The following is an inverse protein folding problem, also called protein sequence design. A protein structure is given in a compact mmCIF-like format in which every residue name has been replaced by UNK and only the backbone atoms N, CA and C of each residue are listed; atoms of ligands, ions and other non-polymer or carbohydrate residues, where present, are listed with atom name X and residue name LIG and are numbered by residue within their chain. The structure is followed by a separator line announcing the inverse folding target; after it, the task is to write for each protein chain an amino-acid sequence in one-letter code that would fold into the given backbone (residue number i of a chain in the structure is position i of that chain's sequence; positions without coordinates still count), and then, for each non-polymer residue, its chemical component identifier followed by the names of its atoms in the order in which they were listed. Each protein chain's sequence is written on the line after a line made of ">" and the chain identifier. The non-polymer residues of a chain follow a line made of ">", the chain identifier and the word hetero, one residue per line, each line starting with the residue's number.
data_IF_962308294759
#
_entry.id   IF_962308294759
#
_cell.length_a   1.000
_cell.length_b   1.000
_cell.length_c   1.000
_cell.angle_alpha   90.00
_cell.angle_beta   90.00
_cell.angle_gamma   90.00
#
_symmetry.space_group_name_H-M   'P 1'
#
loop_
_entity.id
_entity.type
_entity.pdbx_description
1 polymer ?
#
# COMPACT_ATOMS: atom_id res chain seq x y z
N UNK A 1 0.62 10.58 2.34
CA UNK A 1 -0.78 10.55 2.70
C UNK A 1 -1.87 9.89 1.50
N UNK A 2 -1.95 8.65 2.17
CA UNK A 2 -2.95 7.68 1.59
C UNK A 2 -4.24 7.53 1.25
N UNK A 3 -4.89 8.12 -0.47
CA UNK A 3 -6.08 8.32 -0.03
C UNK A 3 -6.41 6.41 -0.70
N UNK A 4 -7.75 6.06 0.25
CA UNK A 4 -8.36 4.39 0.78
C UNK A 4 -9.46 4.63 -0.39
N UNK A 5 -10.03 3.85 -1.21
CA UNK A 5 -11.18 3.36 -2.10
C UNK A 5 -11.73 2.25 -1.26
N UNK A 6 -12.81 2.45 -0.16
CA UNK A 6 -12.85 1.32 0.19
C UNK A 6 -13.54 0.36 -0.10
N UNK A 7 -13.89 0.25 -1.68
CA UNK A 7 -14.61 -0.82 -2.41
C UNK A 7 -13.53 -2.10 -3.17
N UNK A 8 -12.25 -1.13 -3.75
CA UNK A 8 -11.31 -2.53 -4.41
C UNK A 8 -10.55 -2.84 -4.23
N UNK A 9 -10.43 -2.97 -2.87
CA UNK A 9 -9.46 -3.80 -2.18
C UNK A 9 -8.29 -3.58 -2.17
N UNK A 10 -8.04 -2.44 -2.86
CA UNK A 10 -6.50 -2.05 -3.07
C UNK A 10 -6.09 -0.08 -2.21
N UNK A 11 -4.99 0.15 -2.40
CA UNK A 11 -4.85 1.18 -1.75
C UNK A 11 -3.03 2.33 -2.33
N UNK A 12 -2.79 3.26 -2.52
CA UNK A 12 -1.71 4.12 -2.99
C UNK A 12 -0.94 4.89 -1.51
N UNK A 13 0.06 4.16 -0.93
CA UNK A 13 0.87 4.19 -0.25
C UNK A 13 2.15 5.13 -0.85
N UNK A 14 2.09 6.65 0.19
CA UNK A 14 2.99 7.20 -0.02
C UNK A 14 4.79 6.98 1.06
N UNK A 15 5.67 7.72 -0.22
CA UNK A 15 6.42 7.02 0.60
C UNK A 15 7.73 7.43 -0.77
N UNK A 16 8.35 8.50 0.06
CA UNK A 16 9.55 9.10 -0.60
C UNK A 16 10.28 8.26 -1.69
N UNK A 17 10.83 6.91 -1.31
CA UNK A 17 11.73 5.29 -1.39
C UNK A 17 10.91 5.07 -2.91
N UNK A 18 9.23 5.54 -2.81
CA UNK A 18 8.56 4.86 -4.19
C UNK A 18 7.69 6.31 -4.90
N UNK A 19 8.46 7.03 -5.79
CA UNK A 19 8.08 8.39 -6.44
C UNK A 19 6.74 8.03 -7.72
N UNK A 20 5.51 9.10 -7.19
CA UNK A 20 4.63 8.58 -8.24
C UNK A 20 3.54 7.47 -7.12
N UNK A 21 4.20 6.89 -5.81
CA UNK A 21 3.52 6.25 -5.00
C UNK A 21 3.54 4.87 -5.13
N UNK A 22 3.20 3.92 -4.18
CA UNK A 22 3.59 2.31 -4.57
C UNK A 22 1.68 1.98 -4.41
N UNK A 23 1.70 1.04 -5.64
CA UNK A 23 0.38 0.03 -5.39
C UNK A 23 0.00 -0.81 -4.24
N UNK A 24 -0.60 -1.04 -3.39
CA UNK A 24 -0.57 -1.75 -2.59
C UNK A 24 -1.93 -2.61 -2.14
N UNK A 25 -2.18 -4.02 -2.65
CA UNK A 25 -3.46 -4.66 -2.23
C UNK A 25 -3.78 -5.08 -1.23
N UNK A 26 -4.99 -5.16 -0.45
CA UNK A 26 -5.00 -6.16 1.04
C UNK A 26 -4.39 -7.07 1.06
N UNK A 27 -4.66 -8.21 0.36
CA UNK A 27 -3.49 -9.36 0.50
C UNK A 27 -2.14 -8.93 1.07
N UNK A 28 -1.12 -8.25 0.61
CA UNK A 28 -0.04 -7.52 1.18
C UNK A 28 -0.09 -6.93 2.18
N UNK A 29 -1.46 -6.51 3.18
CA UNK A 29 -1.65 -5.95 4.66
C UNK A 29 -1.50 -7.07 5.77
N UNK A 30 -0.91 -7.32 6.23
CA UNK A 30 0.09 -8.18 7.48
C UNK A 30 -0.86 -7.78 8.79
N UNK A 31 -2.43 -8.56 8.55
CA UNK A 31 -2.78 -8.22 9.97
C UNK A 31 -3.81 -9.68 9.99
N UNK A 32 -4.71 -9.95 10.99
CA UNK A 32 -5.49 -10.64 11.56
C UNK A 32 -6.64 -9.78 11.21
N UNK A 33 -7.76 -10.28 10.89
CA UNK A 33 -9.49 -10.01 11.01
C UNK A 33 -9.29 -9.03 9.57
N UNK A 34 -10.17 -8.54 9.65
CA UNK A 34 -10.64 -7.25 8.28
C UNK A 34 -9.07 -6.49 7.94
N UNK A 35 -8.33 -6.88 7.04
CA UNK A 35 -7.46 -6.10 6.73
C UNK A 35 -7.89 -4.90 5.90
N UNK A 36 -7.83 -3.21 6.41
CA UNK A 36 -8.22 -2.22 6.62
C UNK A 36 -7.53 -1.23 6.45
N UNK A 37 -6.41 -0.02 6.29
CA UNK A 37 -5.78 0.67 6.72
C UNK A 37 -6.53 2.47 6.95
N UNK A 38 -6.19 2.85 7.71
CA UNK A 38 -6.86 3.94 7.83
C UNK A 38 -6.29 5.12 6.99
N UNK A 39 -6.57 6.31 6.53
CA UNK A 39 -6.36 7.45 6.00
C UNK A 39 -5.04 7.71 7.05
N UNK A 40 -3.75 7.82 6.38
CA UNK A 40 -2.60 9.03 7.82
C UNK A 40 -1.88 7.81 8.33
N UNK A 41 -2.86 6.75 8.72
CA UNK A 41 -1.87 5.73 9.05
C UNK A 41 -0.43 5.55 8.74
N UNK A 42 0.74 5.34 9.66
CA UNK A 42 1.96 4.93 8.87
C UNK A 42 1.76 3.59 8.95
N UNK A 43 2.63 3.03 7.65
CA UNK A 43 2.59 1.53 7.59
C UNK A 43 4.15 1.30 7.56
N UNK A 44 4.89 0.29 7.78
CA UNK A 44 6.17 -0.35 7.19
C UNK A 44 5.69 -1.06 5.59
N UNK A 45 6.49 -0.74 5.19
CA UNK A 45 6.36 -1.07 3.47
C UNK A 45 7.68 -1.73 2.82
N UNK A 46 7.24 -3.12 2.20
CA UNK A 46 8.25 -3.00 1.40
C UNK A 46 7.75 -2.93 -0.32
N UNK A 47 8.06 -3.40 -0.84
CA UNK A 47 7.80 -3.18 -2.11
C UNK A 47 8.85 -3.67 -3.16
N UNK A 48 8.03 -4.29 -5.20
CA UNK A 48 9.66 -4.22 -6.05
C UNK A 48 9.20 -3.12 -6.53
N UNK A 49 10.57 -3.15 -7.18
CA UNK A 49 10.65 -2.75 -8.80
C UNK A 49 12.05 -2.95 -9.20
N UNK A 50 13.04 -2.77 -10.53
CA UNK A 50 11.20 -2.44 -11.79
C UNK A 50 11.33 -3.60 -12.51
N UNK A 51 9.36 -3.46 -13.21
CA UNK A 51 9.07 -4.22 -14.27
C UNK A 51 7.65 -4.35 -13.67
N UNK A 52 7.31 -3.72 -12.23
CA UNK A 52 5.84 -3.69 -12.06
C UNK A 52 5.03 -2.86 -13.12
N UNK A 53 3.87 -2.70 -13.99
CA UNK A 53 3.11 -1.94 -14.16
C UNK A 53 1.63 -2.42 -14.02
N UNK A 54 0.93 -1.65 -13.09
CA UNK A 54 -0.48 -1.67 -12.46
C UNK A 54 -1.05 -0.36 -12.33
N UNK A 55 -2.22 0.04 -13.40
CA UNK A 55 -3.03 1.13 -13.07
C UNK A 55 -1.95 2.56 -13.11
N UNK A 56 -0.75 2.39 -13.89
CA UNK A 56 0.01 3.45 -14.26
C UNK A 56 0.87 3.47 -12.51
N UNK A 57 1.47 2.32 -11.74
CA UNK A 57 2.18 2.75 -11.25
C UNK A 57 3.44 1.68 -10.89
N UNK A 58 4.57 2.09 -11.02
CA UNK A 58 5.95 1.39 -11.21
C UNK A 58 6.40 0.62 -10.06
N UNK A 59 5.76 0.78 -8.69
CA UNK A 59 6.20 0.46 -7.64
C UNK A 59 4.71 -0.70 -6.92
N UNK A 60 5.18 -2.09 -6.51
CA UNK A 60 4.42 -2.48 -5.71
C UNK A 60 4.34 -3.21 -4.38
N UNK A 61 3.37 -2.72 -3.04
CA UNK A 61 3.56 -3.43 -1.77
C UNK A 61 3.14 -4.51 -1.83
N UNK A 62 4.83 -5.55 -1.66
CA UNK A 62 5.12 -7.42 -1.33
C UNK A 62 4.54 -7.46 0.31
N UNK A 63 4.83 -6.70 1.28
CA UNK A 63 4.13 -6.90 2.65
C UNK A 63 4.07 -4.97 3.02
N UNK A 64 2.82 -4.94 3.81
CA UNK A 64 2.40 -3.95 4.76
C UNK A 64 1.89 -4.31 5.81
N UNK A 65 2.91 -3.84 6.96
CA UNK A 65 2.96 -3.68 8.37
C UNK A 65 1.99 -2.67 8.63
N UNK A 66 0.74 -2.92 9.19
CA UNK A 66 0.43 -1.41 9.67
C UNK A 66 0.84 -0.77 11.39
N UNK A 67 1.29 0.35 11.69
CA UNK A 67 1.33 1.09 12.63
C UNK A 67 0.45 1.54 13.51
N UNK A 68 0.56 1.81 15.28
CA UNK A 68 -0.29 1.66 15.72
C UNK A 68 -1.05 2.88 15.26
N UNK A 69 -2.36 3.12 15.44
CA UNK A 69 -3.61 4.03 15.14
C UNK A 69 -3.48 5.13 15.84
#
# INVERSE_FOLDING_TARGET
>A
MVAPSRSLGWAVLDSPETPGGCWGHFSAVRMDGFRALSPGQQVDLEWEAPGFRQDGYDYAAVSIVPGPA
#
